data_IF_532726201263
#
_entry.id   IF_532726201263
#
_cell.length_a   1.000
_cell.length_b   1.000
_cell.length_c   1.000
_cell.angle_alpha   90.00
_cell.angle_beta   90.00
_cell.angle_gamma   90.00
#
_symmetry.space_group_name_H-M   'P 1'
#
loop_
_entity.id
_entity.type
_entity.pdbx_description
1 polymer ?
#
# COMPACT_ATOMS: atom_id res chain seq x y z
N UNK A 1 5.18 -11.29 1.59
CA UNK A 1 6.10 -10.55 1.93
C UNK A 1 6.20 -9.38 1.19
N UNK A 2 6.67 -7.57 1.57
CA UNK A 2 6.53 -6.74 1.05
C UNK A 2 8.38 -6.41 0.00
N UNK A 3 9.18 -7.03 0.65
CA UNK A 3 10.65 -7.45 0.31
C UNK A 3 10.34 -8.12 -0.60
N UNK A 4 9.51 -9.44 -0.52
CA UNK A 4 9.34 -10.57 -1.98
C UNK A 4 9.04 -9.98 -3.17
N UNK A 5 7.96 -8.74 -2.56
CA UNK A 5 7.06 -8.44 -3.81
C UNK A 5 7.66 -7.28 -4.73
N UNK A 6 8.64 -6.47 -3.92
CA UNK A 6 9.59 -5.49 -4.27
C UNK A 6 10.47 -6.16 -5.30
N UNK A 7 10.89 -7.41 -4.88
CA UNK A 7 12.16 -8.14 -5.68
C UNK A 7 11.50 -8.43 -6.75
N UNK A 8 10.20 -8.85 -7.12
CA UNK A 8 9.63 -9.15 -8.36
C UNK A 8 8.81 -8.31 -9.18
N UNK A 9 8.98 -6.95 -8.84
CA UNK A 9 8.75 -6.05 -9.65
C UNK A 9 6.79 -5.66 -9.26
N UNK A 10 6.48 -6.10 -8.03
CA UNK A 10 4.84 -6.47 -7.77
C UNK A 10 4.36 -5.02 -6.81
N UNK A 11 3.49 -4.36 -7.43
CA UNK A 11 3.02 -3.18 -6.91
C UNK A 11 2.50 -3.69 -5.39
N UNK A 12 2.71 -3.08 -4.40
CA UNK A 12 2.33 -3.18 -2.65
C UNK A 12 1.37 -1.86 -2.46
N UNK A 13 0.10 -2.11 -2.01
CA UNK A 13 -0.98 -1.31 -1.35
C UNK A 13 -0.74 -1.93 -0.01
N UNK A 14 -0.07 -1.18 1.59
CA UNK A 14 -0.52 -1.24 2.59
C UNK A 14 -1.86 -0.67 3.05
N UNK A 15 -2.48 -1.32 3.59
CA UNK A 15 -3.77 -0.16 4.43
C UNK A 15 -3.54 -0.81 6.23
N UNK A 16 -3.57 0.46 6.56
CA UNK A 16 -3.38 0.19 8.12
C UNK A 16 -4.56 0.91 8.94
N UNK A 17 -4.67 1.08 10.36
CA UNK A 17 -4.77 2.17 10.92
C UNK A 17 -4.00 3.67 10.73
N UNK A 18 -4.61 4.84 11.07
CA UNK A 18 -3.59 5.99 11.03
C UNK A 18 -3.18 5.57 12.58
N UNK A 19 -3.96 5.18 13.61
CA UNK A 19 -2.90 4.73 14.88
C UNK A 19 -1.54 4.60 14.63
N UNK A 20 -1.24 3.45 13.39
CA UNK A 20 0.73 2.95 13.50
C UNK A 20 0.90 3.54 12.64
N UNK A 21 0.68 5.05 12.10
CA UNK A 21 1.41 5.84 11.50
C UNK A 21 3.19 5.98 11.64
N UNK A 22 3.66 5.62 13.17
CA UNK A 22 4.82 5.78 13.53
C UNK A 22 5.42 4.35 13.33
N UNK A 23 4.45 3.25 13.32
CA UNK A 23 4.63 2.00 13.63
C UNK A 23 5.21 1.50 11.79
N UNK A 24 4.79 2.16 11.31
CA UNK A 24 4.77 1.22 10.19
C UNK A 24 5.37 2.56 8.93
N UNK A 25 6.47 3.24 9.63
CA UNK A 25 6.84 4.06 8.57
C UNK A 25 8.22 3.06 7.63
N UNK A 26 9.04 2.79 8.10
CA UNK A 26 9.63 1.74 7.49
C UNK A 26 8.99 0.67 5.85
N UNK A 27 7.25 0.10 6.65
CA UNK A 27 6.84 -0.49 5.64
C UNK A 27 6.49 0.66 4.44
N UNK A 28 5.90 1.61 5.09
CA UNK A 28 5.33 2.90 3.87
C UNK A 28 6.85 3.09 2.91
N UNK A 29 7.79 2.99 3.47
CA UNK A 29 9.15 3.81 2.42
C UNK A 29 9.12 2.61 1.42
N UNK A 30 8.81 1.09 1.50
CA UNK A 30 8.56 0.20 1.11
C UNK A 30 7.29 0.02 -0.20
N UNK A 31 6.53 0.46 -0.11
CA UNK A 31 5.26 0.41 -0.84
C UNK A 31 4.67 1.24 -1.88
N UNK A 32 4.29 1.32 -2.56
CA UNK A 32 3.94 2.20 -3.57
C UNK A 32 2.54 3.33 -3.45
N UNK A 33 1.73 2.65 -2.29
CA UNK A 33 0.36 3.48 -1.67
C UNK A 33 0.03 2.83 -0.60
N UNK A 34 0.10 4.08 0.43
CA UNK A 34 -0.44 3.70 1.98
C UNK A 34 -1.78 4.07 1.81
N UNK A 35 -2.51 3.50 2.44
CA UNK A 35 -4.12 3.65 2.47
C UNK A 35 -4.22 3.54 4.36
N UNK A 36 -5.67 4.01 4.05
CA UNK A 36 -6.29 3.84 5.94
C UNK A 36 -7.47 2.64 5.82
N UNK A 37 -7.91 2.78 4.68
CA UNK A 37 -8.81 1.25 4.62
C UNK A 37 -9.00 0.88 3.60
N UNK A 38 -9.97 0.03 3.33
CA UNK A 38 -10.13 -1.12 1.78
C UNK A 38 -10.55 -0.11 1.05
N UNK A 39 -11.55 0.42 1.21
CA UNK A 39 -12.40 1.56 0.31
C UNK A 39 -11.06 1.99 -0.52
N UNK A 40 -10.23 2.49 0.56
CA UNK A 40 -9.38 3.65 -0.28
C UNK A 40 -8.66 2.45 -1.04
N UNK A 41 -8.32 1.44 -0.77
CA UNK A 41 -7.19 0.67 -1.65
C UNK A 41 -8.34 0.38 -2.88
N UNK A 42 -9.41 -0.02 -3.22
CA UNK A 42 -10.44 -0.40 -4.06
C UNK A 42 -10.47 0.89 -4.66
N UNK A 43 -10.32 2.15 -4.06
CA UNK A 43 -10.00 3.95 -4.88
C UNK A 43 -9.05 4.03 -6.25
N UNK A 44 -7.81 3.33 -5.15
CA UNK A 44 -6.58 3.44 -5.87
C UNK A 44 -6.55 2.29 -7.05
N UNK A 45 -7.02 1.22 -6.57
CA UNK A 45 -7.12 0.58 -8.54
C UNK A 45 -8.33 0.86 -9.07
N UNK A 46 -9.20 1.05 -8.67
CA UNK A 46 -9.88 1.53 -9.97
C UNK A 46 -9.42 3.38 -10.48
N UNK A 47 -8.77 3.93 -9.47
CA UNK A 47 -7.98 4.53 -10.43
C UNK A 47 -6.87 4.03 -11.37
N UNK A 48 -5.79 3.06 -10.90
CA UNK A 48 -4.59 2.84 -11.52
C UNK A 48 -5.42 1.79 -12.89
N UNK A 49 -6.16 1.08 -12.59
CA UNK A 49 -6.83 0.55 -14.06
C UNK A 49 -8.11 0.83 -14.79
N UNK A 50 -8.43 2.51 -14.41
CA UNK A 50 -9.37 3.00 -14.84
C UNK A 50 -9.69 2.93 -16.91
N UNK A 51 -8.96 1.86 -17.45
CA UNK A 51 -8.85 2.34 -18.46
C UNK A 51 -10.29 1.45 -19.41
#
# INVERSE_FOLDING_TARGET
DIGEANRLGVPVIVVHSPVFRHAMKELGARSDVVVNSLEQAVEVLAYVYAD
#
